data_IF_888092436402
#
_entry.id   IF_888092436402
#
_cell.length_a   1.000
_cell.length_b   1.000
_cell.length_c   1.000
_cell.angle_alpha   90.00
_cell.angle_beta   90.00
_cell.angle_gamma   90.00
#
_symmetry.space_group_name_H-M   'P 1'
#
loop_
_entity.id
_entity.type
_entity.pdbx_description
1 polymer ?
#
# COMPACT_ATOMS: atom_id res chain seq x y z
N UNK A 1 -8.60 7.40 -10.62
CA UNK A 1 -9.44 6.68 -9.58
C UNK A 1 -8.81 5.24 -9.55
N UNK A 2 -8.34 5.26 -8.37
CA UNK A 2 -7.99 3.58 -7.97
C UNK A 2 -9.06 2.96 -7.94
N UNK A 3 -9.35 1.97 -7.59
CA UNK A 3 -10.39 0.86 -7.05
C UNK A 3 -9.88 0.85 -6.13
N UNK A 4 -11.51 0.27 -5.46
CA UNK A 4 -11.26 0.43 -3.60
C UNK A 4 -11.74 -0.86 -3.31
N UNK A 5 -10.85 -0.97 -2.05
CA UNK A 5 -10.76 -2.32 -1.15
C UNK A 5 -11.11 -1.52 0.25
N UNK A 6 -12.36 -2.22 0.47
CA UNK A 6 -13.41 -1.07 1.75
C UNK A 6 -12.65 -2.26 2.53
N UNK A 7 -12.61 -1.93 3.98
CA UNK A 7 -12.59 -2.82 5.10
C UNK A 7 -13.28 -3.16 6.37
N UNK A 8 -13.86 -3.86 6.48
CA UNK A 8 -14.48 -4.31 8.31
C UNK A 8 -14.25 -3.34 9.05
N UNK A 9 -13.23 -3.35 9.56
CA UNK A 9 -12.81 -3.03 10.31
C UNK A 9 -12.66 -1.76 9.92
N UNK A 10 -11.85 -0.27 11.27
CA UNK A 10 -11.74 1.31 11.38
C UNK A 10 -10.23 0.83 11.55
N UNK A 11 -9.29 1.72 10.68
CA UNK A 11 -7.83 1.11 10.85
C UNK A 11 -6.71 2.31 11.59
N UNK A 12 -6.72 1.86 12.61
CA UNK A 12 -5.81 3.35 13.81
C UNK A 12 -4.43 3.16 13.54
N UNK A 13 -3.88 2.29 12.98
CA UNK A 13 -2.45 1.67 12.76
C UNK A 13 -2.24 1.49 11.18
N UNK A 14 -1.39 2.79 11.08
CA UNK A 14 -0.21 2.60 9.58
C UNK A 14 0.65 1.77 9.56
N UNK A 15 0.11 -0.23 9.12
CA UNK A 15 1.04 -0.59 9.43
C UNK A 15 0.73 -1.55 7.72
N UNK A 16 2.04 -2.31 6.96
CA UNK A 16 2.15 -2.08 5.73
C UNK A 16 1.07 -2.65 5.00
N UNK A 17 0.58 -4.20 5.39
CA UNK A 17 -0.42 -4.91 4.59
C UNK A 17 -1.61 -4.79 5.64
N UNK A 18 -2.57 -5.12 4.52
CA UNK A 18 -4.34 -5.53 4.62
C UNK A 18 -4.54 -7.02 4.36
N UNK A 19 -5.12 -7.57 5.43
CA UNK A 19 -5.27 -8.86 5.56
C UNK A 19 -6.67 -9.16 5.00
N UNK A 20 -6.51 -10.28 4.35
CA UNK A 20 -8.41 -11.11 3.53
C UNK A 20 -9.02 -10.95 4.23
N UNK A 21 -9.18 -11.18 5.80
CA UNK A 21 -10.04 -11.29 7.21
C UNK A 21 -10.41 -9.85 7.23
N UNK A 22 -9.47 -8.76 6.84
CA UNK A 22 -10.27 -7.13 7.44
C UNK A 22 -11.29 -6.36 6.15
N UNK A 23 -10.77 -7.48 5.04
CA UNK A 23 -11.27 -6.95 3.85
C UNK A 23 -12.70 -7.25 3.55
N UNK A 24 -13.62 -6.13 2.85
CA UNK A 24 -14.49 -6.62 2.49
C UNK A 24 -14.92 -7.67 1.21
N UNK A 25 -15.98 -7.26 0.23
CA UNK A 25 -16.24 -7.49 -1.35
C UNK A 25 -14.56 -6.57 -2.08
N UNK A 26 -14.32 -7.23 -2.70
CA UNK A 26 -12.72 -7.21 -3.10
C UNK A 26 -13.02 -6.70 -4.61
N UNK A 27 -12.52 -5.37 -5.46
CA UNK A 27 -13.26 -4.77 -6.14
C UNK A 27 -13.08 -5.85 -7.52
N UNK A 28 -13.42 -6.09 -8.84
CA UNK A 28 -13.24 -6.39 -9.54
C UNK A 28 -11.62 -5.62 -10.52
N UNK A 29 -10.60 -6.32 -10.22
CA UNK A 29 -9.45 -5.40 -10.30
C UNK A 29 -8.49 -6.42 -10.95
N UNK A 30 -7.58 -6.35 -12.00
CA UNK A 30 -6.51 -7.16 -12.09
C UNK A 30 -5.94 -7.76 -10.46
N UNK A 31 -5.17 -8.83 -10.69
CA UNK A 31 -3.52 -8.92 -9.85
C UNK A 31 -2.81 -8.13 -9.56
N UNK A 32 -2.10 -6.80 -8.98
CA UNK A 32 -0.92 -5.91 -8.99
C UNK A 32 -1.31 -4.69 -9.48
N UNK A 33 -2.37 -4.57 -9.55
CA UNK A 33 -3.33 -3.27 -9.72
C UNK A 33 -3.11 -2.24 -8.31
N UNK A 34 -2.65 -0.83 -8.46
CA UNK A 34 -2.71 -0.02 -7.54
C UNK A 34 -3.95 0.14 -7.29
N UNK A 35 -4.53 0.00 -5.51
CA UNK A 35 -5.76 0.03 -5.20
C UNK A 35 -5.63 1.06 -3.86
N UNK A 36 -6.99 1.69 -3.63
CA UNK A 36 -7.38 2.36 -2.59
C UNK A 36 -7.71 1.67 -1.34
N UNK A 37 -7.17 0.93 0.10
CA UNK A 37 -7.88 0.72 0.67
C UNK A 37 -8.60 1.98 1.47
N UNK A 38 -9.78 1.78 2.24
CA UNK A 38 -10.19 2.63 2.95
C UNK A 38 -11.30 2.31 3.92
N UNK A 39 -11.46 2.64 5.15
CA UNK A 39 -11.53 1.46 6.72
C UNK A 39 -13.28 1.73 6.60
N UNK A 40 -13.72 0.91 7.76
CA UNK A 40 -15.11 1.77 7.59
C UNK A 40 -15.63 2.42 7.98
N UNK A 41 -15.19 3.96 8.28
CA UNK A 41 -15.26 4.51 8.36
C UNK A 41 -15.36 5.72 7.20
N UNK A 42 -14.98 5.09 6.09
CA UNK A 42 -14.07 5.90 4.78
C UNK A 42 -13.66 6.48 4.71
N UNK A 43 -12.42 6.42 5.85
CA UNK A 43 -11.30 7.06 6.06
C UNK A 43 -9.88 6.20 5.06
N UNK A 44 -9.07 7.20 4.77
CA UNK A 44 -8.12 6.35 3.89
C UNK A 44 -7.32 5.99 4.85
N UNK A 45 -6.96 4.64 4.40
CA UNK A 45 -6.40 3.50 5.12
C UNK A 45 -4.68 3.29 4.48
N UNK A 46 -4.83 3.50 3.08
CA UNK A 46 -3.05 3.36 2.44
C UNK A 46 -3.63 3.03 1.43
N UNK A 47 -2.41 2.78 0.24
CA UNK A 47 -2.34 2.49 -1.31
C UNK A 47 -1.38 1.71 -1.39
N UNK A 48 -1.93 0.64 -2.39
CA UNK A 48 -0.63 -0.19 -2.52
C UNK A 48 -0.96 -1.37 -3.30
N UNK A 49 -0.56 -2.30 -3.53
CA UNK A 49 -0.83 -3.38 -4.96
C UNK A 49 -1.31 -4.32 -4.24
N UNK A 50 -2.31 -4.59 -4.87
CA UNK A 50 -3.55 -5.59 -4.66
C UNK A 50 -3.22 -6.83 -5.15
N UNK A 51 -3.92 -8.01 -4.04
CA UNK A 51 -3.52 -9.47 -4.26
C UNK A 51 -4.49 -10.21 -3.91
N UNK A 52 -5.62 -10.46 -5.09
CA UNK A 52 -6.80 -10.78 -4.55
C UNK A 52 -6.59 -12.85 -3.73
N UNK A 53 -6.34 -13.16 -4.63
CA UNK A 53 -5.46 -14.92 -4.16
C UNK A 53 -4.96 -14.82 -2.66
N UNK A 54 -4.11 -13.44 -2.35
CA UNK A 54 -3.33 -13.96 -1.29
C UNK A 54 -4.08 -13.47 0.19
N UNK A 55 -3.55 -13.96 1.35
CA UNK A 55 -4.28 -13.74 2.72
C UNK A 55 -3.43 -12.27 3.40
N UNK A 56 -2.93 -11.94 2.34
CA UNK A 56 -2.42 -10.71 2.30
C UNK A 56 -3.29 -9.25 0.76
N UNK A 57 -4.10 -9.05 0.96
CA UNK A 57 -4.75 -8.40 -0.29
C UNK A 57 -4.03 -7.16 -0.87
N UNK A 58 -3.63 -6.58 0.10
CA UNK A 58 -3.09 -4.94 -0.13
C UNK A 58 -1.83 -5.18 0.43
N UNK A 59 -0.56 -4.78 -0.33
CA UNK A 59 0.48 -4.68 0.26
C UNK A 59 0.37 -3.04 0.10
N UNK A 60 0.37 -2.10 1.65
CA UNK A 60 0.57 -0.68 1.18
C UNK A 60 1.79 -0.43 0.87
N UNK A 61 1.92 0.81 -0.03
CA UNK A 61 3.29 1.36 -0.44
C UNK A 61 3.27 3.25 0.23
N UNK A 62 1.79 3.42 0.60
CA UNK A 62 1.64 4.89 0.87
C UNK A 62 0.93 4.80 2.15
N UNK A 63 0.92 5.72 2.42
CA UNK A 63 -0.03 6.53 3.67
C UNK A 63 -0.64 7.65 3.58
N UNK A 64 -0.32 8.29 2.43
CA UNK A 64 -0.24 9.75 1.93
C UNK A 64 -1.55 9.44 1.01
N UNK A 65 -2.24 9.82 0.40
CA UNK A 65 -3.49 9.72 -0.25
C UNK A 65 -2.91 10.73 -1.39
N UNK A 66 -1.88 11.66 -1.37
CA UNK A 66 -1.97 12.68 -2.42
C UNK A 66 -0.18 11.73 -3.57
N UNK A 67 0.15 10.68 -2.75
CA UNK A 67 1.31 10.34 -3.25
C UNK A 67 0.48 9.30 -4.61
N UNK A 68 1.07 9.59 -5.80
CA UNK A 68 1.05 8.95 -6.88
C UNK A 68 2.20 7.43 -6.86
N UNK A 69 1.29 6.49 -6.82
CA UNK A 69 2.22 5.29 -7.35
C UNK A 69 3.03 5.01 -8.66
N UNK A 70 4.13 5.20 -9.26
CA UNK A 70 4.47 5.61 -10.29
C UNK A 70 5.98 4.85 -10.66
N UNK A 71 6.56 5.24 -11.46
CA UNK A 71 8.02 4.82 -11.75
C UNK A 71 8.95 5.61 -11.18
N UNK A 72 8.49 7.05 -10.39
CA UNK A 72 9.15 7.92 -9.62
C UNK A 72 9.25 7.77 -7.87
N UNK A 73 7.70 7.65 -7.67
CA UNK A 73 7.65 6.92 -6.56
C UNK A 73 8.61 5.81 -5.67
N UNK A 74 8.93 4.88 -7.15
CA UNK A 74 9.77 4.10 -6.58
C UNK A 74 11.69 4.28 -6.98
N UNK A 75 11.62 5.09 -7.82
CA UNK A 75 12.72 5.46 -7.58
C UNK A 75 13.48 6.93 -6.33
N UNK A 76 12.57 7.60 -6.18
CA UNK A 76 12.71 7.97 -4.82
C UNK A 76 12.81 7.15 -3.34
N UNK A 77 12.16 5.89 -3.47
CA UNK A 77 12.04 5.05 -2.18
C UNK A 77 13.33 4.06 -2.80
N UNK A 78 13.89 4.18 -3.73
CA UNK A 78 15.17 3.40 -3.71
C UNK A 78 16.48 4.12 -3.70
N UNK A 79 16.42 5.36 -4.33
CA UNK A 79 17.41 6.39 -3.99
C UNK A 79 17.57 6.62 -2.42
N UNK A 80 16.69 6.79 -1.64
CA UNK A 80 17.05 6.85 0.13
C UNK A 80 17.46 5.49 0.36
N UNK A 81 16.79 4.38 0.01
CA UNK A 81 17.39 3.25 0.40
C UNK A 81 18.85 3.21 0.28
N UNK A 82 19.26 3.27 -1.04
CA UNK A 82 20.75 3.63 -1.24
C UNK A 82 21.33 3.68 -0.12
N UNK A 83 21.17 5.31 -0.34
CA UNK A 83 21.85 6.69 0.36
C UNK A 83 22.14 5.93 1.87
N UNK A 84 20.98 5.03 2.81
CA UNK A 84 20.80 4.60 3.88
C UNK A 84 21.93 3.21 3.75
N UNK A 85 21.96 2.45 2.77
CA UNK A 85 22.74 1.31 2.80
C UNK A 85 24.63 1.93 3.24
N UNK A 86 24.80 2.84 2.28
CA UNK A 86 26.08 3.25 1.82
C UNK A 86 26.46 3.75 2.62
N UNK A 87 25.59 5.14 3.64
CA UNK A 87 26.15 5.29 4.98
C UNK A 87 26.23 4.49 6.26
N UNK A 88 25.72 4.13 6.44
CA UNK A 88 25.17 2.86 7.65
C UNK A 88 26.10 1.86 7.29
N UNK A 89 26.59 1.09 6.29
CA UNK A 89 27.64 0.27 6.06
C UNK A 89 28.74 0.29 5.67
N UNK A 90 28.91 1.81 5.18
CA UNK A 90 30.17 2.26 5.14
C UNK A 90 30.74 2.03 3.60
N UNK A 91 29.55 1.73 2.82
CA UNK A 91 30.11 1.52 1.20
C UNK A 91 30.50 2.20 0.41
N UNK A 92 31.04 3.55 1.08
CA UNK A 92 31.95 4.47 0.36
C UNK A 92 33.54 4.21 -0.11
#
# INVERSE_FOLDING_TARGET
MYPIVRLKIARNVKYPLVWRRMAGELPDAPAGSIVDAVDRKGDFAGRGFFCPTSQVTVRVLTFDPAETVDDEFFRRRLGAAFAFRHATLGLG
#
